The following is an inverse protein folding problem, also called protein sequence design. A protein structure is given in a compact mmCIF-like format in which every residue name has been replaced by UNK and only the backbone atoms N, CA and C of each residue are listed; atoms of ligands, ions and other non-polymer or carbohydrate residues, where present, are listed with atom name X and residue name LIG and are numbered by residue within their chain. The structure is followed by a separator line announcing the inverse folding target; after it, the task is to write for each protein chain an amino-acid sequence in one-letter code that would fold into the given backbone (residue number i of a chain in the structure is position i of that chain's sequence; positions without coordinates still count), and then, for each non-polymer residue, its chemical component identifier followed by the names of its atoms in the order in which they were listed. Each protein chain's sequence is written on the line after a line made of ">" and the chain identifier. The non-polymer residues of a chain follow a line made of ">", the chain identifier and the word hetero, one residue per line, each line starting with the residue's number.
data_IF_707657553697
#
_entry.id   IF_707657553697
#
_cell.length_a   1.000
_cell.length_b   1.000
_cell.length_c   1.000
_cell.angle_alpha   90.00
_cell.angle_beta   90.00
_cell.angle_gamma   90.00
#
_symmetry.space_group_name_H-M   'P 1'
#
loop_
_entity.id
_entity.type
_entity.pdbx_description
1 polymer ?
#
# COMPACT_ATOMS: atom_id res chain seq x y z
N UNK A 1 -3.56 36.00 -24.05
CA UNK A 1 -3.39 35.06 -25.06
C UNK A 1 -3.30 33.84 -23.90
N UNK A 2 -3.61 32.83 -23.20
CA UNK A 2 -3.03 32.05 -22.38
C UNK A 2 -2.85 31.00 -23.81
N UNK A 3 -1.47 30.41 -23.40
CA UNK A 3 -1.31 29.80 -24.64
C UNK A 3 -1.37 27.68 -24.18
N UNK A 4 -2.27 27.70 -22.87
CA UNK A 4 -2.93 26.85 -22.57
C UNK A 4 -1.92 25.44 -22.26
N UNK A 5 -0.80 25.98 -21.64
CA UNK A 5 0.35 25.42 -20.95
C UNK A 5 0.09 25.90 -19.44
N UNK A 6 -0.16 24.80 -18.32
CA UNK A 6 0.28 24.71 -17.33
C UNK A 6 1.09 23.97 -17.05
N UNK A 7 2.12 24.10 -15.13
CA UNK A 7 2.84 23.57 -15.15
C UNK A 7 2.20 22.31 -14.11
N UNK A 8 2.29 20.94 -14.97
CA UNK A 8 1.99 19.79 -14.63
C UNK A 8 3.18 19.48 -13.26
N UNK A 9 1.46 19.56 -12.22
CA UNK A 9 2.46 18.98 -11.31
C UNK A 9 3.11 17.56 -11.13
N UNK A 10 4.63 17.30 -10.67
CA UNK A 10 5.31 16.23 -10.62
C UNK A 10 4.19 15.01 -9.79
N UNK A 11 4.14 13.89 -10.28
CA UNK A 11 4.25 12.83 -9.51
C UNK A 11 4.87 12.47 -8.39
N UNK A 12 5.67 13.37 -7.92
CA UNK A 12 7.29 13.16 -7.16
C UNK A 12 6.07 12.75 -5.36
N UNK A 13 7.22 11.89 -5.00
CA UNK A 13 7.09 11.71 -3.79
C UNK A 13 7.87 12.59 -3.01
N UNK A 14 7.51 12.98 -2.08
CA UNK A 14 7.76 13.81 -0.93
C UNK A 14 8.28 13.03 0.45
N UNK A 15 9.54 12.76 0.32
CA UNK A 15 10.33 11.54 1.68
C UNK A 15 10.13 12.30 2.43
N UNK A 16 10.92 13.58 2.79
CA UNK A 16 11.25 14.52 3.86
C UNK A 16 9.80 14.47 4.70
N UNK A 17 8.45 14.44 4.23
CA UNK A 17 7.18 14.54 4.54
C UNK A 17 6.40 13.11 5.12
N UNK A 18 7.25 11.92 4.46
CA UNK A 18 6.93 10.80 5.13
C UNK A 18 7.83 10.35 5.95
N UNK A 19 6.85 9.52 7.07
CA UNK A 19 7.42 9.09 7.96
C UNK A 19 8.22 7.14 7.76
N UNK A 20 9.59 7.21 7.45
CA UNK A 20 10.71 6.32 7.00
C UNK A 20 10.94 5.69 8.12
N UNK A 21 10.68 6.14 9.14
CA UNK A 21 11.37 5.10 10.63
C UNK A 21 10.93 4.04 10.85
N UNK A 22 9.23 4.72 10.61
CA UNK A 22 8.23 3.18 10.47
C UNK A 22 8.32 2.40 9.60
N UNK A 23 8.38 2.82 8.51
CA UNK A 23 8.57 2.03 6.84
C UNK A 23 10.15 0.92 7.34
N UNK A 24 11.10 1.71 7.83
CA UNK A 24 11.87 0.67 7.88
C UNK A 24 11.75 -0.15 9.11
N UNK A 25 11.38 0.31 10.16
CA UNK A 25 10.94 -1.16 11.32
C UNK A 25 10.27 -2.08 10.68
N UNK A 26 9.26 -1.76 10.07
CA UNK A 26 8.10 -2.41 9.56
C UNK A 26 8.49 -4.02 8.07
N UNK A 27 9.36 -2.63 7.36
CA UNK A 27 10.63 -3.58 6.26
C UNK A 27 11.55 -4.51 7.23
N UNK A 28 12.02 -4.55 8.55
CA UNK A 28 13.12 -5.19 9.35
C UNK A 28 12.06 -6.23 9.90
N UNK A 29 11.22 -6.61 10.28
CA UNK A 29 10.07 -7.22 10.66
C UNK A 29 9.67 -7.69 9.51
N UNK A 30 9.23 -7.40 8.87
CA UNK A 30 8.74 -8.13 7.21
C UNK A 30 9.52 -8.55 5.94
N UNK A 31 10.57 -8.40 6.00
CA UNK A 31 11.85 -8.93 5.07
C UNK A 31 11.54 -8.84 3.44
N UNK A 32 10.12 -10.22 3.60
CA UNK A 32 9.33 -10.33 2.40
C UNK A 32 8.58 -9.75 1.65
N UNK A 33 8.72 -8.07 2.26
CA UNK A 33 7.37 -6.97 1.68
C UNK A 33 8.58 -6.68 0.57
N UNK A 34 10.15 -6.19 1.12
CA UNK A 34 10.89 -6.04 -0.11
C UNK A 34 10.57 -6.04 -1.81
N UNK A 35 10.83 -7.84 -1.14
CA UNK A 35 10.39 -8.52 -2.43
C UNK A 35 9.66 -8.55 -2.98
N UNK A 36 8.79 -7.80 -3.12
CA UNK A 36 7.59 -7.37 -3.69
C UNK A 36 8.26 -6.83 -5.23
N UNK A 37 7.97 -7.52 -6.43
CA UNK A 37 7.86 -6.83 -7.90
C UNK A 37 6.62 -6.35 -8.23
N UNK A 38 5.80 -5.30 -7.63
CA UNK A 38 4.31 -5.00 -8.62
C UNK A 38 3.61 -5.61 -9.49
N UNK A 39 4.05 -6.57 -9.37
CA UNK A 39 3.32 -7.59 -10.31
C UNK A 39 1.43 -7.62 -10.77
N UNK A 40 0.86 -6.88 -9.50
CA UNK A 40 -0.40 -6.77 -9.51
C UNK A 40 -1.59 -7.87 -9.09
N UNK A 41 -1.05 -9.15 -9.27
CA UNK A 41 -2.05 -10.33 -8.90
C UNK A 41 -2.82 -10.39 -7.73
N UNK A 42 -2.62 -9.29 -6.83
CA UNK A 42 -2.89 -9.71 -5.45
C UNK A 42 -4.09 -8.26 -5.48
N UNK A 43 -3.98 -7.59 -6.39
CA UNK A 43 -5.27 -6.35 -6.67
C UNK A 43 -6.01 -7.41 -7.61
N UNK A 44 -5.44 -8.03 -8.70
CA UNK A 44 -6.60 -8.63 -9.08
C UNK A 44 -7.35 -9.78 -8.76
N UNK A 45 -7.07 -10.69 -7.78
CA UNK A 45 -7.94 -11.47 -7.45
C UNK A 45 -8.62 -10.67 -5.88
N UNK A 46 -8.41 -9.45 -5.31
CA UNK A 46 -8.86 -8.80 -4.59
C UNK A 46 -10.27 -8.96 -4.45
N UNK A 47 -11.42 -9.39 -3.87
CA UNK A 47 -13.00 -8.99 -3.67
C UNK A 47 -13.60 -7.89 -3.26
N UNK A 48 -12.62 -7.02 -2.10
CA UNK A 48 -12.97 -5.82 -2.10
C UNK A 48 -12.19 -4.68 -2.59
N UNK A 49 -11.19 -4.87 -3.92
CA UNK A 49 -11.37 -4.34 -5.33
C UNK A 49 -12.18 -4.03 -6.34
N UNK A 50 -12.84 -5.24 -6.78
CA UNK A 50 -14.09 -5.53 -7.12
C UNK A 50 -15.28 -4.52 -6.71
N UNK A 51 -15.39 -4.07 -5.51
CA UNK A 51 -16.69 -3.74 -4.93
C UNK A 51 -16.38 -2.28 -4.14
N UNK A 52 -15.06 -1.73 -4.17
CA UNK A 52 -14.53 -0.66 -3.74
C UNK A 52 -13.61 -0.33 -4.53
N UNK A 53 -13.15 0.70 -4.30
CA UNK A 53 -11.33 1.26 -4.85
C UNK A 53 -10.60 0.85 -4.19
N UNK A 54 -10.20 -0.05 -3.25
CA UNK A 54 -9.30 -0.78 -2.78
C UNK A 54 -8.24 -1.68 -3.55
N UNK A 55 -7.01 -1.20 -3.49
CA UNK A 55 -6.01 -2.16 -4.03
C UNK A 55 -4.91 -1.79 -3.42
N UNK A 56 -4.42 -3.58 -3.18
CA UNK A 56 -3.49 -4.20 -2.50
C UNK A 56 -2.15 -3.64 -3.04
N UNK A 57 -1.88 -3.71 -4.46
CA UNK A 57 -0.55 -3.28 -5.09
C UNK A 57 -0.21 -1.85 -4.42
N UNK A 58 -1.47 -0.91 -4.75
CA UNK A 58 -0.82 0.58 -3.96
C UNK A 58 -0.98 0.11 -2.55
N UNK A 59 -1.96 -0.19 -1.65
CA UNK A 59 -1.00 -0.57 -0.20
C UNK A 59 0.27 -0.85 -0.04
N UNK A 60 0.95 -1.77 -1.13
CA UNK A 60 2.52 -2.52 -0.79
C UNK A 60 3.21 -0.85 -1.30
N UNK A 61 3.11 -0.53 -2.30
CA UNK A 61 3.80 0.62 -2.40
C UNK A 61 3.63 1.99 -1.55
N UNK A 62 2.64 2.49 -1.07
CA UNK A 62 2.57 3.84 0.22
C UNK A 62 3.56 2.97 0.99
N UNK A 63 3.31 1.98 1.68
CA UNK A 63 3.95 0.95 2.96
C UNK A 63 5.52 1.02 2.59
N UNK A 64 6.14 0.86 1.70
CA UNK A 64 7.75 1.56 1.40
C UNK A 64 7.80 2.81 0.79
N UNK A 65 6.51 3.41 0.71
CA UNK A 65 7.58 4.79 0.75
C UNK A 65 7.10 5.59 1.91
N UNK A 66 6.63 5.18 3.09
CA UNK A 66 6.11 5.78 4.33
C UNK A 66 4.71 6.24 4.19
N UNK A 67 4.43 6.68 3.37
CA UNK A 67 2.72 6.99 2.78
C UNK A 67 1.56 6.47 3.66
N UNK A 68 1.98 6.87 4.86
CA UNK A 68 0.93 6.36 5.44
C UNK A 68 -0.53 7.51 5.57
N UNK A 69 -0.69 8.36 4.91
CA UNK A 69 -1.47 9.41 5.26
C UNK A 69 -2.94 9.09 4.25
N UNK A 70 -4.37 8.48 5.32
CA UNK A 70 -5.03 8.00 4.57
C UNK A 70 -5.36 6.61 4.36
N UNK A 71 -4.12 5.72 4.79
CA UNK A 71 -4.31 4.25 4.67
C UNK A 71 -5.71 3.50 5.30
N UNK A 72 -5.77 3.87 6.63
CA UNK A 72 -6.68 3.66 7.30
C UNK A 72 -8.11 3.16 6.76
N UNK A 73 -8.31 4.17 5.96
CA UNK A 73 -9.72 3.95 5.09
C UNK A 73 -9.94 3.03 3.92
N UNK A 74 -8.59 3.00 3.63
CA UNK A 74 -8.08 1.73 2.42
C UNK A 74 -8.47 0.25 3.23
N UNK A 75 -7.68 0.49 4.38
CA UNK A 75 -7.33 -1.09 5.43
C UNK A 75 -8.44 -1.32 5.64
N UNK A 76 -9.48 -0.23 6.21
CA UNK A 76 -10.95 -1.04 6.73
C UNK A 76 -11.47 -1.46 5.72
N UNK A 77 -11.25 -1.55 3.99
CA UNK A 77 -12.40 -2.02 3.05
C UNK A 77 -11.99 -3.24 2.92
N UNK A 78 -10.21 -4.08 3.74
CA UNK A 78 -9.77 -5.30 3.37
C UNK A 78 -10.93 -6.19 4.39
N UNK A 79 -11.36 -7.03 3.57
CA UNK A 79 -12.12 -8.01 3.91
C UNK A 79 -11.24 -8.93 5.34
N UNK A 80 -10.00 -9.03 5.05
CA UNK A 80 -9.15 -10.17 5.73
C UNK A 80 -9.47 -11.72 5.00
N UNK A 81 -9.44 -11.74 3.83
CA UNK A 81 -10.05 -12.85 3.11
C UNK A 81 -8.32 -14.05 3.06
N UNK A 82 -7.34 -13.29 3.12
CA UNK A 82 -6.22 -13.91 2.17
C UNK A 82 -5.87 -14.50 1.17
N UNK A 83 -6.96 -14.29 -0.09
CA UNK A 83 -6.53 -14.61 -1.28
C UNK A 83 -5.36 -14.05 -1.83
N UNK A 84 -4.86 -12.86 -1.35
CA UNK A 84 -3.53 -12.07 -1.93
C UNK A 84 -2.67 -13.00 -1.59
N UNK A 85 -2.41 -13.65 -0.43
CA UNK A 85 -1.27 -14.49 -0.18
C UNK A 85 -1.40 -15.86 -1.23
N UNK A 86 -2.16 -16.26 -1.66
CA UNK A 86 -2.59 -17.33 -2.86
C UNK A 86 -1.78 -17.13 -4.55
N UNK A 87 -1.86 -16.05 -4.30
CA UNK A 87 -1.81 -15.75 -6.21
C UNK A 87 -0.30 -15.02 -6.20
N UNK A 88 0.54 -14.46 -5.00
CA UNK A 88 1.44 -13.84 -4.61
C UNK A 88 2.57 -14.67 -5.18
N UNK A 89 3.34 -14.63 -6.46
CA UNK A 89 4.69 -15.36 -6.79
C UNK A 89 5.94 -15.35 -5.79
N UNK A 90 5.81 -13.97 -5.17
CA UNK A 90 6.86 -13.82 -4.17
C UNK A 90 6.00 -14.44 -2.85
N UNK A 91 5.21 -15.08 -2.63
CA UNK A 91 5.31 -15.68 -1.27
C UNK A 91 4.80 -14.72 -0.61
N UNK A 92 4.54 -13.31 -0.34
CA UNK A 92 4.36 -12.08 0.42
C UNK A 92 2.62 -12.47 0.93
N UNK A 93 3.56 -12.27 2.82
CA UNK A 93 1.95 -12.34 3.55
C UNK A 93 1.76 -10.82 3.98
N UNK A 94 0.38 -10.42 2.58
CA UNK A 94 -0.10 -9.89 2.40
C UNK A 94 -1.22 -9.10 3.61
N UNK A 95 -1.78 -10.41 3.92
CA UNK A 95 -2.93 -10.28 4.48
C UNK A 95 -2.23 -10.25 6.02
N UNK A 96 -1.21 -10.48 6.66
CA UNK A 96 -0.42 -10.24 7.64
C UNK A 96 -0.15 -8.55 7.69
N UNK A 97 0.53 -8.21 6.31
CA UNK A 97 1.34 -6.74 6.74
C UNK A 97 -0.68 -6.38 6.99
N UNK A 98 -2.08 -6.17 6.52
CA UNK A 98 -2.90 -5.30 6.42
C UNK A 98 -3.32 -5.78 8.16
N UNK A 99 -3.04 -6.68 8.72
CA UNK A 99 -3.69 -6.85 10.54
C UNK A 99 -2.58 -6.10 11.03
N UNK A 100 -1.50 -6.10 10.86
CA UNK A 100 -0.22 -5.24 11.59
C UNK A 100 -0.27 -4.01 11.00
N UNK A 101 -0.79 -3.69 10.06
CA UNK A 101 -0.72 -1.93 9.83
C UNK A 101 -2.25 -1.41 10.48
N UNK A 102 -3.23 -2.19 11.06
CA UNK A 102 -4.45 -2.12 11.72
C UNK A 102 -4.21 -1.85 12.76
N UNK A 103 -3.22 -2.79 13.58
CA UNK A 103 -3.19 -2.06 14.56
C UNK A 103 -2.15 -1.31 15.22
N UNK A 104 -0.93 -1.06 14.71
CA UNK A 104 -0.22 0.25 14.49
C UNK A 104 -0.10 1.23 13.96
N UNK A 105 -1.36 1.58 13.08
CA UNK A 105 -2.06 2.82 12.41
C UNK A 105 -3.27 3.39 13.32
N UNK A 106 -3.29 4.16 14.52
CA UNK A 106 -3.83 5.22 15.15
C UNK A 106 -5.18 5.34 14.33
N UNK A 107 -6.33 5.22 15.38
CA UNK A 107 -7.21 6.14 14.68
C UNK A 107 -6.90 7.91 15.61
N UNK A 108 -6.93 8.82 15.23
CA UNK A 108 -6.48 10.38 15.51
C UNK A 108 -6.31 10.17 16.64
#
# INVERSE_FOLDING_TARGET
>A
MNWGFSISQTRGVDIDRNDMQYSRRLLAEHPELQTCIACGNCTATCTAGNLTKFNVRKLQTLVRRGEYRGIREELAKCMLCGKCRLVCPRGINIRQLVLTLKKEVPEK
#
